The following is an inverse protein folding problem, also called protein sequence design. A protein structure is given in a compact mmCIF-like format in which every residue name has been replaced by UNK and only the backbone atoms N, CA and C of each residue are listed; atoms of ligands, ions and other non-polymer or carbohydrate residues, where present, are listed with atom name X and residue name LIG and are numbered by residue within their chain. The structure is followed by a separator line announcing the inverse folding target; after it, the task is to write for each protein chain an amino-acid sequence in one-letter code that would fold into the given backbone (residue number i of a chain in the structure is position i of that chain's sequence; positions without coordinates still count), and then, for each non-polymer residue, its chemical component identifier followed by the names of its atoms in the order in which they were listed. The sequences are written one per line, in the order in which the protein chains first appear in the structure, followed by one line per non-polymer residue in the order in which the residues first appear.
data_IF_217511296507
#
_entry.id   IF_217511296507
#
_cell.length_a   1.000
_cell.length_b   1.000
_cell.length_c   1.000
_cell.angle_alpha   90.00
_cell.angle_beta   90.00
_cell.angle_gamma   90.00
#
_symmetry.space_group_name_H-M   'P 1'
#
loop_
_entity.id
_entity.type
_entity.pdbx_description
1 polymer ?
#
# COMPACT_ATOMS: atom_id res chain seq x y z
N UNK A 1 27.23 -1.46 5.66
CA UNK A 1 26.02 -0.19 4.68
C UNK A 1 25.69 -0.97 3.62
N UNK A 2 26.31 -2.17 3.41
CA UNK A 2 26.17 -3.10 2.02
C UNK A 2 24.41 -3.56 1.70
N UNK A 3 24.22 -3.90 3.12
CA UNK A 3 22.68 -5.14 2.90
C UNK A 3 21.73 -3.91 2.89
N UNK A 4 21.73 -2.50 3.51
CA UNK A 4 20.75 -1.45 3.29
C UNK A 4 20.69 -1.00 1.83
N UNK A 5 21.64 -1.04 1.21
CA UNK A 5 21.97 -0.84 0.09
C UNK A 5 21.05 -1.50 -1.37
N UNK A 6 20.96 -2.92 -1.02
CA UNK A 6 20.69 -3.93 -1.63
C UNK A 6 19.26 -4.02 -0.90
N UNK A 7 18.84 -4.21 0.00
CA UNK A 7 17.21 -3.76 0.04
C UNK A 7 16.24 -2.43 -0.36
N UNK A 8 17.18 -1.37 -0.59
CA UNK A 8 17.06 -0.70 -0.85
C UNK A 8 16.42 -0.42 -2.21
N UNK A 9 17.23 -1.14 -3.23
CA UNK A 9 17.76 -1.73 -4.87
C UNK A 9 16.22 -2.36 -5.20
N UNK A 10 15.98 -3.36 -4.47
CA UNK A 10 15.03 -4.15 -4.41
C UNK A 10 13.50 -3.61 -4.62
N UNK A 11 13.35 -3.01 -3.34
CA UNK A 11 11.72 -2.50 -3.24
C UNK A 11 11.91 -1.21 -4.39
N UNK A 12 12.58 -0.48 -4.48
CA UNK A 12 13.08 0.20 -6.14
C UNK A 12 12.16 -0.38 -7.07
N UNK A 13 13.25 -1.75 -7.21
CA UNK A 13 12.90 -2.61 -8.85
C UNK A 13 11.58 -3.06 -9.06
N UNK A 14 11.20 -3.13 -7.56
CA UNK A 14 9.54 -3.80 -7.54
C UNK A 14 8.44 -2.41 -7.90
N UNK A 15 8.68 -1.06 -7.08
CA UNK A 15 8.03 -0.21 -7.19
C UNK A 15 7.99 0.43 -8.71
N UNK A 16 8.87 0.44 -9.56
CA UNK A 16 9.16 0.68 -10.95
C UNK A 16 8.10 -0.96 -11.59
N UNK A 17 8.50 -1.60 -11.50
CA UNK A 17 7.80 -2.60 -11.89
C UNK A 17 5.68 -2.77 -11.53
N UNK A 18 5.88 -2.48 -10.32
CA UNK A 18 4.28 -2.60 -10.04
C UNK A 18 3.47 -1.23 -10.55
N UNK A 19 4.69 -0.27 -10.72
CA UNK A 19 4.07 1.39 -11.46
C UNK A 19 3.56 0.91 -13.21
N UNK A 20 4.91 0.32 -13.54
CA UNK A 20 4.90 -0.09 -15.17
C UNK A 20 3.41 -1.20 -15.71
N UNK A 21 3.05 -1.91 -14.68
CA UNK A 21 2.10 -3.02 -14.46
C UNK A 21 0.83 -2.21 -14.43
N UNK A 22 0.62 -1.29 -13.50
CA UNK A 22 -0.48 -0.21 -13.71
C UNK A 22 -1.17 0.30 -14.45
N UNK A 23 0.04 0.68 -14.93
CA UNK A 23 0.18 1.75 -16.31
C UNK A 23 -0.34 1.38 -17.74
N UNK A 24 0.51 -0.19 -17.68
CA UNK A 24 -0.03 -0.97 -18.60
C UNK A 24 -1.61 -1.28 -18.96
N UNK A 25 -2.19 -1.85 -17.61
CA UNK A 25 -3.22 -2.44 -17.19
C UNK A 25 -4.12 -1.31 -17.80
N UNK A 26 -4.09 -0.15 -17.06
CA UNK A 26 -5.12 0.97 -17.44
C UNK A 26 -4.93 1.66 -18.37
N UNK A 27 -4.02 1.29 -19.50
CA UNK A 27 -4.09 1.36 -21.12
C UNK A 27 -4.80 0.68 -22.41
N UNK A 28 -5.26 -0.98 -21.02
CA UNK A 28 -6.45 -1.95 -21.58
C UNK A 28 -7.65 -1.15 -22.03
N UNK A 29 -8.02 -1.74 -22.60
CA UNK A 29 -9.71 -1.59 -22.78
C UNK A 29 -10.24 -2.18 -21.56
N UNK A 30 -9.62 -3.35 -20.58
CA UNK A 30 -10.11 -3.57 -19.20
C UNK A 30 -10.34 -2.29 -18.46
N UNK A 31 -8.57 -2.39 -18.57
CA UNK A 31 -8.57 -0.77 -17.29
C UNK A 31 -9.24 0.18 -17.84
N UNK A 32 -9.18 0.57 -18.76
CA UNK A 32 -10.31 2.19 -19.40
C UNK A 32 -11.45 2.62 -18.49
N UNK A 33 -11.85 0.89 -18.04
CA UNK A 33 -13.36 1.36 -17.95
C UNK A 33 -13.30 0.45 -16.52
N UNK A 34 -12.01 0.46 -15.95
CA UNK A 34 -11.92 -0.17 -14.48
C UNK A 34 -12.72 1.04 -13.51
N UNK A 35 -13.86 0.75 -12.55
CA UNK A 35 -14.42 2.11 -11.88
C UNK A 35 -13.43 2.52 -10.88
N UNK A 36 -12.25 1.70 -9.96
CA UNK A 36 -11.29 1.98 -9.28
C UNK A 36 -9.60 2.40 -10.37
N UNK A 37 -9.49 2.45 -11.27
CA UNK A 37 -8.19 3.01 -12.11
C UNK A 37 -7.28 4.14 -11.11
N UNK A 38 -8.03 5.18 -11.34
CA UNK A 38 -7.58 5.90 -10.44
C UNK A 38 -7.18 5.58 -8.79
N UNK A 39 -7.49 4.44 -8.17
CA UNK A 39 -7.23 4.25 -7.10
C UNK A 39 -5.80 3.51 -7.12
N UNK A 40 -5.65 2.63 -8.76
CA UNK A 40 -4.68 2.12 -8.55
C UNK A 40 -3.35 2.67 -8.46
N UNK A 41 -3.45 3.80 -9.50
CA UNK A 41 -2.19 4.91 -9.49
C UNK A 41 -1.50 4.78 -8.29
N UNK A 42 -2.08 4.88 -7.22
CA UNK A 42 -2.08 5.04 -5.89
C UNK A 42 -1.06 3.96 -5.37
N UNK A 43 -1.56 3.05 -5.46
CA UNK A 43 -0.35 1.54 -4.91
C UNK A 43 0.66 1.64 -5.37
N UNK A 44 1.59 2.04 -6.05
CA UNK A 44 3.24 2.36 -6.59
C UNK A 44 3.51 3.36 -4.88
N UNK A 45 2.94 4.22 -5.09
CA UNK A 45 3.09 4.90 -3.99
C UNK A 45 3.28 4.86 -2.97
N UNK A 46 2.03 4.23 -2.55
CA UNK A 46 1.40 3.37 -1.20
C UNK A 46 2.02 2.56 -0.54
N UNK A 47 3.41 1.48 -1.64
CA UNK A 47 3.89 0.56 -1.17
C UNK A 47 5.32 1.32 -1.03
N UNK A 48 6.02 2.34 -2.07
CA UNK A 48 6.80 2.83 -1.43
C UNK A 48 6.95 3.39 0.45
N UNK A 49 6.03 3.93 0.17
CA UNK A 49 6.30 4.95 1.60
C UNK A 49 6.06 3.81 2.82
N UNK A 50 5.39 2.68 2.49
CA UNK A 50 5.66 1.73 3.57
C UNK A 50 6.79 1.24 4.20
N UNK A 51 7.60 0.88 2.86
CA UNK A 51 9.16 0.63 2.97
C UNK A 51 9.91 1.81 3.13
N UNK A 52 9.68 3.20 3.35
CA UNK A 52 10.54 3.96 3.77
C UNK A 52 10.35 3.91 5.24
N UNK A 53 9.14 4.15 5.52
CA UNK A 53 8.48 3.97 6.74
C UNK A 53 8.99 3.16 7.84
N UNK A 54 9.12 1.78 7.19
CA UNK A 54 9.77 0.86 8.15
C UNK A 54 11.44 1.27 8.66
N UNK A 55 12.15 1.27 7.68
CA UNK A 55 13.26 2.00 7.87
C UNK A 55 13.70 3.15 8.71
N UNK A 56 12.47 4.46 8.67
CA UNK A 56 12.63 5.36 9.67
C UNK A 56 12.30 4.54 11.32
N UNK A 57 13.72 5.73 11.56
CA UNK A 57 14.09 5.33 13.24
C UNK A 57 12.78 5.90 13.92
N UNK A 58 12.09 6.65 13.89
CA UNK A 58 11.53 7.39 14.33
C UNK A 58 9.98 6.55 14.65
N UNK A 59 10.06 5.43 13.86
CA UNK A 59 8.58 4.91 13.68
C UNK A 59 8.85 3.65 14.83
N UNK A 60 8.01 3.90 15.84
CA UNK A 60 8.04 2.67 16.86
C UNK A 60 8.04 1.34 16.30
N UNK A 61 8.58 0.88 17.35
CA UNK A 61 8.37 -1.08 16.85
C UNK A 61 7.52 -1.86 16.61
N UNK A 62 6.71 -1.55 17.22
CA UNK A 62 5.13 -1.70 17.56
C UNK A 62 4.31 -1.97 15.78
N UNK A 63 4.45 -0.31 15.79
CA UNK A 63 4.35 -0.03 14.02
C UNK A 63 4.55 -0.47 12.88
N UNK A 64 6.27 -0.79 13.39
CA UNK A 64 7.26 -1.54 12.00
C UNK A 64 6.36 -2.84 11.89
N UNK A 65 6.12 -3.70 12.70
CA UNK A 65 5.40 -4.69 13.06
C UNK A 65 4.12 -4.81 11.95
N UNK A 66 3.20 -3.70 12.00
CA UNK A 66 2.39 -3.80 11.68
C UNK A 66 2.65 -3.43 9.96
N UNK A 67 3.06 -2.58 10.13
CA UNK A 67 3.32 -1.91 8.06
C UNK A 67 4.33 -3.14 7.73
N UNK A 68 5.45 -3.81 8.14
CA UNK A 68 5.54 -4.81 7.59
C UNK A 68 4.36 -6.23 7.47
N UNK A 69 3.65 -6.37 7.85
CA UNK A 69 2.67 -7.05 8.00
C UNK A 69 1.82 -6.60 6.70
N UNK A 70 1.72 -5.61 6.34
CA UNK A 70 0.64 -4.88 5.57
C UNK A 70 1.69 -4.86 3.93
N UNK A 71 3.10 -4.89 4.11
CA UNK A 71 4.33 -5.23 2.81
C UNK A 71 4.16 -6.21 2.75
N UNK A 72 4.28 -7.40 3.51
CA UNK A 72 4.53 -8.55 3.11
C UNK A 72 2.87 -9.32 2.77
N UNK A 73 1.81 -8.83 2.96
CA UNK A 73 0.72 -9.14 2.11
C UNK A 73 0.88 -8.30 1.14
N UNK A 74 1.18 -7.76 0.36
CA UNK A 74 1.17 -6.86 -1.03
C UNK A 74 2.26 -7.83 -1.72
N UNK A 75 3.43 -8.65 -0.93
CA UNK A 75 4.57 -9.52 -1.94
C UNK A 75 4.00 -10.89 -1.72
N UNK A 76 3.03 -11.20 -0.53
CA UNK A 76 2.25 -12.35 -1.03
C UNK A 76 1.64 -12.22 -2.14
N UNK A 77 0.87 -11.38 -2.41
CA UNK A 77 -0.22 -11.27 -3.59
C UNK A 77 0.87 -11.27 -4.69
N UNK A 78 1.90 -11.20 -5.15
CA UNK A 78 2.85 -10.98 -6.66
C UNK A 78 3.44 -12.78 -6.30
N UNK A 79 3.68 -13.27 -4.84
CA UNK A 79 4.65 -14.51 -5.07
C UNK A 79 3.44 -15.69 -5.37
N UNK A 80 2.20 -15.75 -5.11
CA UNK A 80 1.63 -16.85 -4.94
C UNK A 80 0.99 -17.30 -6.16
N UNK A 81 0.46 -15.89 -6.78
CA UNK A 81 -0.08 -15.77 -8.44
C UNK A 81 0.97 -15.64 -9.02
N UNK A 82 1.61 -16.56 -10.32
CA UNK A 82 2.46 -16.62 -10.82
C UNK A 82 1.58 -16.02 -12.36
N UNK A 83 1.69 -14.32 -12.27
CA UNK A 83 1.34 -13.64 -13.68
C UNK A 83 0.86 -13.89 -14.04
N UNK A 84 -0.88 -14.19 -13.81
CA UNK A 84 -1.77 -14.88 -15.06
C UNK A 84 -3.17 -14.54 -14.52
N UNK A 85 -3.86 -14.50 -13.44
CA UNK A 85 -5.07 -14.68 -12.87
C UNK A 85 -5.98 -13.39 -12.23
N UNK A 86 -5.00 -12.46 -11.89
CA UNK A 86 -5.89 -11.00 -11.08
C UNK A 86 -5.69 -9.85 -11.71
N UNK A 87 -4.42 -9.74 -11.96
CA UNK A 87 -3.74 -8.54 -12.72
C UNK A 87 -3.63 -7.49 -11.44
N UNK A 88 -3.29 -6.23 -12.19
CA UNK A 88 -3.36 -4.76 -11.36
C UNK A 88 -4.65 -5.07 -10.27
N UNK A 89 -5.77 -5.18 -10.76
CA UNK A 89 -6.98 -4.84 -9.61
C UNK A 89 -7.47 -5.49 -8.65
N UNK A 90 -6.12 -6.67 -8.49
CA UNK A 90 -6.32 -7.30 -7.32
C UNK A 90 -5.43 -6.31 -6.05
N UNK A 91 -4.43 -5.38 -6.22
CA UNK A 91 -4.07 -4.45 -5.27
C UNK A 91 -5.32 -3.50 -4.60
N UNK A 92 -6.49 -3.78 -5.08
CA UNK A 92 -7.37 -2.62 -4.39
C UNK A 92 -8.10 -2.92 -3.08
N UNK A 93 -7.34 -3.93 -2.48
CA UNK A 93 -7.90 -3.94 -1.10
C UNK A 93 -6.46 -4.47 -0.19
N UNK A 94 -5.29 -4.80 -0.42
CA UNK A 94 -4.04 -4.33 -0.55
C UNK A 94 -4.04 -2.82 0.28
N UNK A 95 -4.50 -2.15 -1.52
CA UNK A 95 -4.58 -0.46 -0.89
C UNK A 95 -5.38 0.07 0.32
N UNK A 96 -6.81 -0.40 0.01
CA UNK A 96 -7.65 0.00 1.47
C UNK A 96 -6.45 -0.56 2.89
N UNK A 97 -6.09 -1.72 2.82
CA UNK A 97 -5.48 -2.53 4.18
C UNK A 97 -4.55 -1.31 4.42
N UNK A 98 -3.13 -0.73 3.62
CA UNK A 98 -2.50 -0.18 3.88
C UNK A 98 -2.47 1.31 4.31
N UNK A 99 -3.99 2.60 3.73
CA UNK A 99 -4.54 3.38 4.07
C UNK A 99 -4.95 3.18 5.25
N UNK A 100 -5.40 2.01 6.40
CA UNK A 100 -6.13 1.84 7.14
C UNK A 100 -4.68 1.49 8.12
N UNK A 101 -4.11 1.28 7.95
CA UNK A 101 -2.79 0.90 8.55
C UNK A 101 -1.72 2.53 8.99
N UNK A 102 -1.68 2.75 7.84
CA UNK A 102 -0.95 4.46 7.75
C UNK A 102 -2.15 5.54 8.64
N UNK A 103 -3.36 5.29 8.77
CA UNK A 103 -4.30 5.82 9.45
C UNK A 103 -3.96 5.95 10.93
N UNK A 104 -4.04 4.40 11.22
CA UNK A 104 -3.43 4.39 12.66
C UNK A 104 -1.98 4.89 13.10
N UNK A 105 -1.02 5.16 12.03
CA UNK A 105 0.45 4.87 12.19
C UNK A 105 0.53 7.07 12.46
N UNK A 106 -0.26 7.39 11.56
CA UNK A 106 -0.13 9.19 11.61
C UNK A 106 -0.81 9.29 12.78
N UNK A 107 -1.90 8.82 13.68
CA UNK A 107 -2.82 9.58 14.91
C UNK A 107 -1.84 9.14 15.28
N UNK A 108 -0.67 8.56 15.75
CA UNK A 108 0.24 8.09 17.08
C UNK A 108 2.03 8.59 16.86
N UNK A 109 2.15 9.37 15.63
CA UNK A 109 3.76 9.62 14.80
C UNK A 109 3.48 11.43 14.55
N UNK A 110 4.45 11.92 14.74
CA UNK A 110 3.94 13.08 13.97
C UNK A 110 3.85 13.17 12.32
N UNK A 111 2.54 14.01 11.63
CA UNK A 111 2.41 13.82 10.37
C UNK A 111 3.77 14.09 9.53
N UNK A 112 4.53 14.89 9.95
CA UNK A 112 5.66 15.12 9.46
C UNK A 112 6.80 14.07 9.13
N UNK A 113 6.77 13.46 9.35
CA UNK A 113 7.86 11.94 9.31
C UNK A 113 7.13 11.41 7.88
N UNK A 114 5.45 11.01 7.98
CA UNK A 114 5.00 10.20 7.21
C UNK A 114 4.91 11.10 5.86
N UNK A 115 4.54 12.53 5.57
CA UNK A 115 4.66 13.34 4.95
C UNK A 115 6.20 13.55 3.97
N UNK A 116 7.32 13.67 4.98
CA UNK A 116 8.11 13.64 4.45
C UNK A 116 8.73 12.44 3.19
N UNK A 117 8.26 11.12 3.39
CA UNK A 117 8.14 10.20 2.33
C UNK A 117 6.97 9.45 1.63
N UNK A 118 6.26 10.61 1.17
CA UNK A 118 5.35 10.85 0.27
C UNK A 118 5.61 11.24 -0.89
N UNK A 119 5.58 10.00 -1.61
CA UNK A 119 5.94 10.84 -3.49
C UNK A 119 4.84 10.87 -4.16
N UNK A 120 3.46 10.69 -4.06
CA UNK A 120 2.28 10.69 -4.83
C UNK A 120 1.72 12.29 -5.05
N UNK A 121 1.23 12.78 -6.46
CA UNK A 121 0.61 13.72 -6.29
C UNK A 121 -0.43 14.77 -5.55
N UNK A 122 -1.32 13.53 -5.13
CA UNK A 122 -1.86 14.38 -3.91
C UNK A 122 -1.50 14.72 -2.53
N UNK A 123 -1.90 15.44 -1.63
CA UNK A 123 -1.88 15.22 -0.18
C UNK A 123 -2.19 14.39 0.45
N UNK A 124 -1.18 13.42 1.13
CA UNK A 124 -1.62 12.04 2.13
C UNK A 124 -2.79 11.91 2.93
N UNK A 125 -3.22 12.82 3.54
CA UNK A 125 -4.16 12.34 4.62
C UNK A 125 -5.32 12.69 3.80
N UNK A 126 -5.63 13.53 3.04
CA UNK A 126 -6.98 13.63 2.08
C UNK A 126 -6.79 12.33 1.23
N UNK A 127 -6.01 11.73 0.61
CA UNK A 127 -5.43 10.32 -0.14
C UNK A 127 -6.39 8.76 0.40
N UNK A 128 -5.41 8.80 2.13
CA UNK A 128 -5.92 8.07 2.86
C UNK A 128 -7.49 8.06 3.23
N UNK A 129 -8.07 9.38 3.43
CA UNK A 129 -9.85 9.43 4.23
C UNK A 129 -10.51 8.90 2.66
N UNK A 130 -9.89 9.34 1.67
CA UNK A 130 -10.47 8.89 0.05
C UNK A 130 -10.80 7.00 -0.28
N UNK A 131 -9.37 7.43 -0.05
CA UNK A 131 -8.99 5.48 -0.19
C UNK A 131 -10.09 4.43 1.08
N UNK A 132 -9.77 5.06 2.33
CA UNK A 132 -10.49 4.16 3.49
C UNK A 132 -12.10 4.64 3.24
N UNK A 133 -12.60 5.58 2.91
CA UNK A 133 -14.35 6.07 2.22
C UNK A 133 -14.51 5.11 1.20
N UNK A 134 -13.84 5.29 -0.15
CA UNK A 134 -13.76 4.04 -0.93
C UNK A 134 -14.17 3.17 -0.93
N UNK A 135 -13.37 2.30 0.24
CA UNK A 135 -12.98 0.89 0.70
C UNK A 135 -13.98 0.50 1.50
N UNK A 136 -14.83 1.25 2.17
CA UNK A 136 -16.32 0.89 2.81
C UNK A 136 -16.94 0.47 1.93
N UNK A 137 -17.01 0.88 0.65
CA UNK A 137 -18.25 0.57 -0.50
C UNK A 137 -17.74 -0.15 -1.47
N UNK A 138 -16.26 -0.87 -1.57
CA UNK A 138 -16.03 -1.64 -2.16
C UNK A 138 -15.54 -2.90 -1.71
N UNK A 139 -15.07 -3.09 -0.53
CA UNK A 139 -14.67 -4.35 0.40
C UNK A 139 -15.63 -4.95 1.34
N UNK A 140 -16.52 -4.04 1.32
CA UNK A 140 -17.62 -4.54 2.41
C UNK A 140 -16.86 -5.55 3.55
N UNK A 141 -17.82 -6.62 4.08
CA UNK A 141 -16.92 -7.52 5.19
C UNK A 141 -16.04 -8.32 5.13
N UNK A 142 -15.02 -8.39 4.16
CA UNK A 142 -13.98 -8.68 3.87
C UNK A 142 -12.72 -8.04 4.29
N UNK A 143 -12.31 -6.77 4.59
CA UNK A 143 -11.86 -5.60 4.93
C UNK A 143 -11.89 -5.73 6.39
N UNK A 144 -12.93 -5.56 6.57
CA UNK A 144 -13.50 -5.65 8.42
C UNK A 144 -12.86 -6.83 8.35
N UNK A 145 -13.33 -7.94 8.56
CA UNK A 145 -12.89 -9.06 9.14
C UNK A 145 -11.38 -9.04 9.42
N UNK A 146 -10.25 -8.59 8.08
CA UNK A 146 -8.94 -8.92 8.54
C UNK A 146 -8.69 -7.77 9.21
N UNK A 147 -9.19 -6.69 9.77
CA UNK A 147 -8.86 -5.00 10.46
C UNK A 147 -9.78 -5.63 11.58
N UNK A 148 -10.72 -6.77 12.08
CA UNK A 148 -10.83 -7.20 13.44
C UNK A 148 -9.89 -8.34 13.74
N UNK A 149 -9.28 -9.06 12.85
CA UNK A 149 -8.17 -10.13 12.77
C UNK A 149 -7.12 -9.18 13.75
N UNK A 150 -6.45 -7.98 13.06
CA UNK A 150 -5.48 -6.93 13.24
C UNK A 150 -5.69 -6.00 14.58
N UNK A 151 -6.98 -6.13 14.77
CA UNK A 151 -7.55 -5.48 15.73
C UNK A 151 -7.17 -6.25 17.47
N UNK A 152 -7.59 -7.47 17.30
CA UNK A 152 -7.34 -8.32 18.21
C UNK A 152 -6.57 -8.82 18.72
N UNK A 153 -5.20 -8.39 18.14
CA UNK A 153 -3.41 -8.56 18.52
C UNK A 153 -2.94 -7.27 19.10
N UNK A 154 -3.76 -7.43 20.66
CA UNK A 154 -2.96 -6.93 21.61
C UNK A 154 -2.90 -7.15 22.48
#
# INVERSE_FOLDING_TARGET
MEYKELENRDYNDFYKALRKDIDKFLKSKKGKKYEYGEYLLIVPDMFYLLCRLIMDKEIPKTYKAMLLSTIAYFILVVDFFPEAFIGPPGFIDDLALAAFVLNRVINKTSNEIIEKYWIGDKKLLPTIKSILKVSDDILGSGLMKKLKKLSKRK
#
